data_IF_193926559907
#
_entry.id   IF_193926559907
#
_cell.length_a   1.000
_cell.length_b   1.000
_cell.length_c   1.000
_cell.angle_alpha   90.00
_cell.angle_beta   90.00
_cell.angle_gamma   90.00
#
_symmetry.space_group_name_H-M   'P 1'
#
loop_
_entity.id
_entity.type
_entity.pdbx_description
1 polymer ?
#
# COMPACT_ATOMS: atom_id res chain seq x y z
N UNK A 1 46.37 22.88 10.43
CA UNK A 1 45.70 22.58 8.83
C UNK A 1 45.21 21.04 8.78
N UNK A 2 45.81 20.16 9.87
CA UNK A 2 45.14 18.78 9.94
C UNK A 2 44.30 18.42 10.29
N UNK A 3 44.70 19.54 11.54
CA UNK A 3 43.34 19.05 12.57
C UNK A 3 41.94 19.80 11.96
N UNK A 4 42.03 20.63 11.32
CA UNK A 4 40.73 21.09 10.14
C UNK A 4 40.05 20.00 9.51
N UNK A 5 41.10 20.01 8.41
CA UNK A 5 40.79 19.00 7.64
C UNK A 5 40.24 17.44 8.36
N UNK A 6 40.71 16.66 9.64
CA UNK A 6 40.71 15.54 10.15
C UNK A 6 38.91 16.32 10.53
N UNK A 7 38.26 17.26 10.99
CA UNK A 7 37.02 17.76 11.51
C UNK A 7 36.40 17.88 10.18
N UNK A 8 36.61 18.49 9.79
CA UNK A 8 35.67 18.63 8.25
C UNK A 8 35.20 17.41 7.70
N UNK A 9 35.85 16.50 7.64
CA UNK A 9 36.08 14.78 7.04
C UNK A 9 34.82 14.12 7.69
N UNK A 10 35.47 14.33 9.07
CA UNK A 10 34.65 13.50 10.41
C UNK A 10 34.04 13.95 10.47
N UNK A 11 33.29 15.09 10.23
CA UNK A 11 31.41 15.80 10.04
C UNK A 11 31.26 15.26 8.98
N UNK A 12 31.20 15.63 7.85
CA UNK A 12 31.16 15.47 6.66
C UNK A 12 30.60 13.64 6.46
N UNK A 13 31.17 12.44 6.71
CA UNK A 13 31.21 11.20 6.75
C UNK A 13 29.88 11.16 7.89
N UNK A 14 30.09 11.80 9.23
CA UNK A 14 28.85 11.31 10.22
C UNK A 14 27.43 11.73 9.75
N UNK A 15 27.23 12.91 9.58
CA UNK A 15 25.86 13.52 8.44
C UNK A 15 26.07 12.63 7.79
N UNK A 16 26.49 11.89 6.55
CA UNK A 16 25.87 11.28 5.42
C UNK A 16 25.58 10.11 6.16
N UNK A 17 26.56 8.86 7.69
CA UNK A 17 26.14 8.03 7.69
C UNK A 17 24.37 8.43 8.70
N UNK A 18 24.10 9.58 9.16
CA UNK A 18 23.03 9.57 9.70
C UNK A 18 22.18 10.12 9.05
N UNK A 19 22.24 10.38 7.26
CA UNK A 19 20.73 10.70 6.93
C UNK A 19 20.80 9.47 5.97
N UNK A 20 21.94 8.42 6.22
CA UNK A 20 21.27 7.23 5.00
C UNK A 20 20.90 6.12 6.32
N UNK A 21 21.20 6.30 7.12
CA UNK A 21 20.44 5.64 8.05
C UNK A 21 18.93 6.16 8.51
N UNK A 22 18.53 6.94 8.56
CA UNK A 22 17.30 7.58 8.17
C UNK A 22 16.54 7.54 7.33
N UNK A 23 17.08 7.85 6.17
CA UNK A 23 16.50 7.53 4.80
C UNK A 23 16.28 5.24 4.46
N UNK A 24 17.40 5.08 5.22
CA UNK A 24 16.93 3.02 5.32
C UNK A 24 15.78 2.88 5.90
N UNK A 25 15.63 3.68 7.12
CA UNK A 25 14.60 3.62 8.21
C UNK A 25 13.02 3.83 7.37
N UNK A 26 13.29 5.06 7.24
CA UNK A 26 12.12 5.93 6.08
C UNK A 26 11.73 4.55 5.24
N UNK A 27 12.50 4.23 4.53
CA UNK A 27 12.03 3.19 3.41
C UNK A 27 11.80 1.98 3.48
N UNK A 28 12.09 1.43 4.70
CA UNK A 28 11.85 0.09 5.63
C UNK A 28 10.30 0.41 6.24
N UNK A 29 10.19 1.39 6.83
CA UNK A 29 8.94 1.48 7.24
C UNK A 29 8.04 1.93 6.24
N UNK A 30 7.85 3.04 5.21
CA UNK A 30 6.91 3.03 4.38
C UNK A 30 6.42 1.44 3.74
N UNK A 31 7.85 0.82 3.21
CA UNK A 31 7.21 -0.62 2.67
C UNK A 31 6.73 -1.50 3.62
N UNK A 32 7.09 -1.28 4.96
CA UNK A 32 6.22 -2.05 5.71
C UNK A 32 4.65 -1.82 6.12
N UNK A 33 4.73 -0.34 5.91
CA UNK A 33 3.33 -0.18 6.13
C UNK A 33 2.27 -0.13 4.65
N UNK A 34 3.02 -0.03 3.20
CA UNK A 34 1.93 -0.40 2.16
C UNK A 34 1.81 -1.97 2.23
N UNK A 35 3.12 -2.98 2.52
CA UNK A 35 2.83 -4.45 2.89
C UNK A 35 1.98 -5.18 3.60
N UNK A 36 1.35 -4.02 4.78
CA UNK A 36 0.78 -4.69 5.68
C UNK A 36 -0.31 -4.05 5.41
N UNK A 37 -0.85 -3.03 4.49
CA UNK A 37 -2.23 -2.65 4.19
C UNK A 37 -2.76 -3.16 3.08
N UNK A 38 -1.66 -3.54 1.80
CA UNK A 38 -2.37 -4.10 0.70
C UNK A 38 -2.12 -6.22 0.33
N UNK A 39 -3.13 -6.49 -0.04
CA UNK A 39 -2.34 -7.54 -0.77
C UNK A 39 -0.85 -8.00 -1.21
N UNK A 40 -0.27 -9.24 -0.96
CA UNK A 40 1.11 -8.86 -1.41
C UNK A 40 1.34 -9.03 -3.09
N UNK A 41 -0.03 -10.47 -3.20
CA UNK A 41 0.58 -10.59 -4.80
C UNK A 41 -1.46 -10.75 -5.08
N UNK A 42 -1.73 -10.01 -6.38
CA UNK A 42 -3.21 -9.96 -6.18
C UNK A 42 -3.17 -11.31 -7.89
N UNK A 43 -4.00 -12.08 -8.27
CA UNK A 43 -4.72 -12.54 -9.20
C UNK A 43 -5.84 -12.18 -9.46
N UNK A 44 -5.96 -11.65 -10.64
CA UNK A 44 -7.01 -10.96 -11.52
C UNK A 44 -7.54 -11.54 -12.43
N UNK A 45 -8.53 -11.70 -12.76
CA UNK A 45 -9.48 -13.16 -13.82
C UNK A 45 -9.28 -12.14 -15.13
N UNK A 46 -8.77 -13.32 -15.74
CA UNK A 46 -9.14 -12.66 -17.42
C UNK A 46 -10.30 -13.39 -17.96
N UNK A 47 -11.30 -12.16 -17.96
CA UNK A 47 -12.19 -12.91 -18.60
C UNK A 47 -13.02 -13.04 -17.46
N UNK A 48 -14.32 -13.77 -17.68
CA UNK A 48 -15.20 -13.92 -16.46
C UNK A 48 -15.09 -15.71 -15.56
N UNK A 49 -13.95 -15.48 -15.19
CA UNK A 49 -13.71 -16.88 -14.39
C UNK A 49 -13.62 -16.82 -12.65
N UNK A 50 -14.54 -17.38 -11.90
CA UNK A 50 -14.49 -16.85 -10.67
C UNK A 50 -13.43 -18.41 -10.14
N UNK A 51 -12.65 -17.59 -9.46
CA UNK A 51 -11.30 -18.29 -8.55
C UNK A 51 -11.66 -18.06 -6.95
N UNK A 52 -12.03 -19.32 -6.91
CA UNK A 52 -12.56 -19.76 -5.24
C UNK A 52 -11.82 -19.97 -4.10
N UNK A 53 -11.11 -19.14 -3.54
CA UNK A 53 -10.32 -19.68 -2.68
C UNK A 53 -10.46 -20.84 -2.08
N UNK A 54 -11.58 -21.14 -1.32
CA UNK A 54 -12.09 -22.26 -0.48
C UNK A 54 -11.91 -23.61 -1.40
N UNK A 55 -12.00 -23.47 -2.46
CA UNK A 55 -11.64 -24.32 -3.64
C UNK A 55 -9.94 -25.14 -4.01
N UNK A 56 -9.24 -24.07 -4.10
CA UNK A 56 -8.11 -23.94 -4.11
C UNK A 56 -7.13 -24.85 -3.75
N UNK A 57 -6.98 -25.99 -3.35
CA UNK A 57 -6.17 -26.74 -3.09
C UNK A 57 -5.06 -26.84 -3.68
N UNK A 58 -4.04 -26.22 -3.59
CA UNK A 58 -2.37 -26.27 -4.53
C UNK A 58 -1.38 -25.90 -3.27
N UNK A 59 -0.17 -27.32 -2.89
CA UNK A 59 0.49 -27.42 -1.83
C UNK A 59 1.56 -26.30 -2.30
N UNK A 60 1.84 -26.01 -3.50
CA UNK A 60 2.76 -24.62 -3.27
C UNK A 60 2.55 -23.49 -3.16
N UNK A 61 0.99 -22.93 -3.80
CA UNK A 61 0.36 -21.98 -2.98
C UNK A 61 0.05 -21.95 -1.82
N UNK A 62 -0.04 -22.90 -0.74
CA UNK A 62 -0.25 -23.50 0.46
C UNK A 62 0.99 -23.42 1.48
N UNK A 63 1.90 -23.22 0.66
CA UNK A 63 3.67 -23.86 1.14
C UNK A 63 3.68 -21.60 1.22
N UNK A 64 3.15 -21.10 0.54
CA UNK A 64 3.85 -19.68 0.96
C UNK A 64 2.68 -18.98 1.29
N UNK A 65 1.76 -18.65 1.00
CA UNK A 65 0.55 -17.84 1.40
C UNK A 65 0.15 -18.20 3.35
N UNK A 66 -0.17 -17.50 3.68
CA UNK A 66 -0.54 -17.14 4.70
C UNK A 66 -2.76 -17.13 4.88
N UNK A 67 -2.98 -16.24 3.95
CA UNK A 67 -4.30 -16.32 3.90
C UNK A 67 -4.47 -16.13 2.34
N UNK A 68 -5.59 -16.46 1.86
CA UNK A 68 -6.12 -16.34 1.00
C UNK A 68 -8.23 -15.78 0.22
N UNK A 69 -7.92 -14.46 0.09
CA UNK A 69 -8.87 -13.98 0.05
C UNK A 69 -9.86 -13.40 -1.05
N UNK A 70 -10.93 -13.33 -1.35
CA UNK A 70 -11.86 -13.00 -2.60
C UNK A 70 -12.14 -11.57 -1.92
N UNK A 71 -12.05 -10.59 -3.25
CA UNK A 71 -11.95 -9.38 -3.04
C UNK A 71 -12.37 -8.73 -4.28
N UNK A 72 -12.84 -7.40 -4.25
CA UNK A 72 -13.49 -6.88 -5.36
C UNK A 72 -13.20 -5.28 -5.13
N UNK A 73 -12.98 -4.19 -5.68
CA UNK A 73 -12.45 -3.22 -5.60
C UNK A 73 -13.94 -2.34 -6.84
N UNK A 74 -14.10 -0.84 -6.27
CA UNK A 74 -14.99 0.00 -7.40
C UNK A 74 -14.48 2.16 -7.12
N UNK A 75 -14.45 2.28 -7.57
CA UNK A 75 -14.34 3.78 -7.35
C UNK A 75 -15.56 4.57 -7.25
N UNK A 76 -15.68 5.21 -6.15
CA UNK A 76 -17.24 6.22 -5.81
C UNK A 76 -16.68 7.47 -5.41
N UNK A 77 -17.93 7.93 -5.11
CA UNK A 77 -18.30 9.49 -4.50
C UNK A 77 -18.71 9.28 -3.11
N UNK A 78 -18.00 9.52 -2.47
CA UNK A 78 -18.86 9.93 -0.80
C UNK A 78 -19.44 11.05 -0.21
N UNK A 79 -20.42 11.13 -0.32
CA UNK A 79 -21.43 12.74 0.00
C UNK A 79 -21.16 12.57 1.19
N UNK A 80 -20.93 13.50 1.99
CA UNK A 80 -21.90 13.95 3.61
C UNK A 80 -21.78 15.60 3.34
N UNK A 81 -23.66 15.72 3.33
CA UNK A 81 -24.20 17.06 3.40
C UNK A 81 -23.63 17.98 2.43
N UNK A 82 -22.55 18.74 2.20
CA UNK A 82 -22.20 19.69 0.88
C UNK A 82 -20.92 19.15 0.42
N UNK A 83 -19.95 18.68 1.30
CA UNK A 83 -19.11 17.97 0.96
C UNK A 83 -19.12 16.76 0.62
N UNK A 84 -17.99 16.58 -0.80
CA UNK A 84 -18.37 14.96 -1.18
C UNK A 84 -16.80 14.90 -1.97
N UNK A 85 -16.11 13.46 -1.77
CA UNK A 85 -15.04 12.88 -2.28
C UNK A 85 -15.08 12.14 -3.14
N UNK A 86 -13.59 11.29 -3.71
CA UNK A 86 -13.88 10.49 -4.71
C UNK A 86 -12.58 9.27 -3.18
N UNK A 87 -13.49 7.90 -3.65
CA UNK A 87 -12.79 7.21 -2.89
C UNK A 87 -12.52 5.91 -3.25
N UNK A 88 -11.81 4.79 -2.61
CA UNK A 88 -12.44 3.74 -3.56
C UNK A 88 -12.34 2.66 -2.17
N UNK A 89 -13.74 1.91 -2.78
CA UNK A 89 -14.36 1.25 -1.93
C UNK A 89 -13.88 -0.39 -2.49
N UNK A 90 -13.48 -1.00 -1.32
CA UNK A 90 -12.83 -2.40 -0.88
C UNK A 90 -13.53 -3.22 -0.58
N UNK A 91 -14.12 -4.06 -1.33
CA UNK A 91 -14.99 -5.50 -0.63
C UNK A 91 -14.82 -6.71 -0.28
N UNK A 92 -15.18 -6.74 1.07
CA UNK A 92 -14.43 -8.48 1.72
C UNK A 92 -15.78 -9.11 2.35
N UNK A 93 -15.77 -10.50 2.57
CA UNK A 93 -16.52 -10.91 3.13
C UNK A 93 -16.62 -10.84 4.86
N UNK A 94 -17.41 -10.70 5.74
CA UNK A 94 -17.33 -10.81 6.99
C UNK A 94 -15.90 -11.32 7.51
N UNK A 95 -16.25 -12.60 7.04
CA UNK A 95 -14.95 -13.37 7.93
C UNK A 95 -13.52 -12.91 7.19
N UNK A 96 -13.31 -12.57 5.95
CA UNK A 96 -11.96 -11.84 5.67
C UNK A 96 -12.00 -10.93 5.93
N UNK A 97 -12.41 -9.75 5.96
CA UNK A 97 -12.28 -8.50 6.88
C UNK A 97 -11.57 -8.51 8.27
N UNK A 98 -12.40 -9.55 8.73
CA UNK A 98 -11.56 -9.48 10.17
C UNK A 98 -10.27 -10.72 10.21
N UNK A 99 -9.55 -11.08 9.17
CA UNK A 99 -8.07 -11.35 8.96
C UNK A 99 -7.36 -10.44 8.51
N UNK A 100 -8.11 -9.01 7.98
CA UNK A 100 -6.61 -8.27 7.23
C UNK A 100 -5.77 -7.45 8.77
N UNK A 101 -4.61 -7.24 8.27
CA UNK A 101 -3.31 -6.32 9.01
C UNK A 101 -4.18 -5.58 9.88
N UNK A 102 -4.86 -4.26 9.06
CA UNK A 102 -5.37 -3.68 9.20
C UNK A 102 -6.65 -3.20 10.09
N UNK A 103 -6.86 -4.36 10.31
CA UNK A 103 -8.60 -4.49 11.23
C UNK A 103 -7.93 -4.97 12.42
N UNK A 104 -6.59 -5.90 12.64
CA UNK A 104 -6.03 -6.66 14.01
C UNK A 104 -5.47 -5.66 15.00
N UNK A 105 -4.79 -4.22 13.91
CA UNK A 105 -4.40 -3.10 14.90
C UNK A 105 -5.17 -2.45 16.10
N UNK A 106 -4.24 -1.93 16.86
CA UNK A 106 -4.81 -1.68 18.00
C UNK A 106 -5.42 0.22 17.51
N UNK A 107 -4.66 0.66 16.32
CA UNK A 107 -5.28 1.65 16.04
C UNK A 107 -7.20 1.79 15.72
N UNK A 108 -7.20 0.49 15.17
CA UNK A 108 -9.29 -0.24 14.98
C UNK A 108 -9.98 0.41 16.06
N UNK A 109 -10.16 1.38 15.42
CA UNK A 109 -12.16 1.54 16.27
C UNK A 109 -13.37 1.21 15.91
N UNK A 110 -13.89 0.52 16.59
CA UNK A 110 -15.36 0.14 16.34
C UNK A 110 -15.90 -1.74 16.31
N UNK A 111 -16.47 -1.71 15.38
CA UNK A 111 -16.92 -3.43 15.18
C UNK A 111 -15.96 -3.88 13.98
N UNK A 112 -15.26 -4.66 14.21
CA UNK A 112 -14.32 -6.11 13.45
C UNK A 112 -14.87 -6.44 12.93
N UNK A 113 -16.45 -6.96 13.31
CA UNK A 113 -17.21 -8.46 13.10
C UNK A 113 -18.85 -8.75 12.05
N UNK A 114 -18.83 -6.98 11.86
CA UNK A 114 -19.89 -6.23 11.19
C UNK A 114 -20.31 -5.83 10.21
N UNK A 115 -19.16 -6.28 9.30
CA UNK A 115 -19.31 -5.33 7.88
C UNK A 115 -20.26 -6.43 6.96
N UNK A 116 -21.42 -5.73 7.43
CA UNK A 116 -22.69 -6.50 6.53
C UNK A 116 -23.11 -5.26 5.64
N UNK A 117 -24.49 -5.83 4.94
CA UNK A 117 -24.97 -5.00 3.90
C UNK A 117 -24.85 -3.76 3.54
N UNK A 118 -24.76 -2.62 5.26
CA UNK A 118 -25.32 -1.17 4.74
C UNK A 118 -24.28 -0.40 5.84
N UNK A 119 -23.20 -1.45 6.02
CA UNK A 119 -22.19 -0.99 6.72
C UNK A 119 -20.95 -0.42 5.92
N UNK A 120 -20.08 0.74 6.41
CA UNK A 120 -19.31 1.18 6.05
C UNK A 120 -17.67 1.35 6.72
N UNK A 121 -17.02 1.14 6.86
CA UNK A 121 -15.63 0.97 7.56
C UNK A 121 -14.52 1.95 6.62
N UNK A 122 -14.38 3.28 7.35
CA UNK A 122 -13.62 4.32 6.62
C UNK A 122 -12.51 4.36 7.28
N UNK A 123 -11.17 5.39 6.87
CA UNK A 123 -9.88 5.34 7.28
C UNK A 123 -10.05 7.02 8.03
N UNK A 124 -9.10 7.29 9.29
CA UNK A 124 -9.39 8.20 10.02
C UNK A 124 -9.44 9.25 9.55
N UNK A 125 -8.52 9.33 8.71
CA UNK A 125 -8.69 10.58 7.75
C UNK A 125 -9.25 11.08 7.60
N UNK A 126 -9.91 10.28 6.38
CA UNK A 126 -11.48 10.27 5.18
C UNK A 126 -12.53 10.61 6.82
N UNK A 127 -13.01 10.01 7.93
CA UNK A 127 -13.58 10.36 8.73
C UNK A 127 -13.84 12.16 9.30
N UNK A 128 -12.15 12.12 9.25
CA UNK A 128 -11.39 13.62 9.86
C UNK A 128 -12.18 14.51 8.55
N UNK A 129 -11.67 14.65 7.61
CA UNK A 129 -12.15 15.22 6.56
C UNK A 129 -13.47 15.83 5.98
N UNK A 130 -14.58 14.67 6.22
CA UNK A 130 -15.82 14.76 6.16
C UNK A 130 -16.77 14.85 7.54
N UNK A 131 -15.94 15.50 8.84
CA UNK A 131 -16.74 15.30 10.05
C UNK A 131 -17.39 14.40 10.21
N UNK A 132 -17.39 13.06 10.06
CA UNK A 132 -17.90 11.44 9.75
C UNK A 132 -17.46 11.26 11.28
N UNK A 133 -18.55 10.44 12.19
CA UNK A 133 -18.15 9.94 13.29
C UNK A 133 -18.44 8.19 13.38
N UNK A 134 -18.32 7.33 13.84
CA UNK A 134 -19.24 5.78 13.96
C UNK A 134 -20.65 6.25 14.55
N UNK A 135 -21.22 5.20 13.73
CA UNK A 135 -22.94 5.61 13.83
C UNK A 135 -23.17 6.63 13.09
N UNK A 136 -22.25 7.39 12.62
CA UNK A 136 -23.15 8.70 11.28
C UNK A 136 -23.49 7.79 9.90
N UNK A 137 -24.54 8.43 9.09
CA UNK A 137 -25.09 7.62 7.94
C UNK A 137 -24.23 8.81 6.85
N UNK A 138 -24.00 8.33 5.84
CA UNK A 138 -23.10 8.83 4.50
C UNK A 138 -23.85 7.92 3.45
N UNK A 139 -23.84 9.16 2.19
CA UNK A 139 -24.35 8.43 0.97
C UNK A 139 -23.22 7.70 0.01
N UNK A 140 -23.14 7.20 -0.47
CA UNK A 140 -21.73 6.45 -1.74
C UNK A 140 -22.72 6.46 -2.60
N UNK A 141 -22.14 7.46 -3.83
CA UNK A 141 -22.51 7.21 -4.91
C UNK A 141 -21.56 6.41 -5.97
N UNK A 142 -22.05 5.58 -6.71
CA UNK A 142 -21.12 5.34 -7.91
C UNK A 142 -20.80 5.69 -9.01
N UNK A 143 -19.62 5.45 -9.82
CA UNK A 143 -19.15 6.23 -11.08
C UNK A 143 -19.99 5.30 -12.49
N UNK A 144 -20.15 4.37 -11.97
CA UNK A 144 -20.59 3.18 -13.03
C UNK A 144 -22.33 3.52 -12.31
N UNK A 145 -23.14 3.55 -13.43
CA UNK A 145 -24.62 3.78 -13.47
C UNK A 145 -25.32 2.77 -13.86
N UNK A 146 -26.80 2.95 -14.09
CA UNK A 146 -27.74 2.21 -14.69
C UNK A 146 -28.33 2.66 -15.92
N UNK A 147 -27.28 2.03 -17.35
CA UNK A 147 -28.00 2.57 -18.08
C UNK A 147 -29.97 2.88 -18.22
N UNK A 148 -30.02 4.07 -18.90
CA UNK A 148 -31.50 4.42 -19.06
C UNK A 148 -31.62 5.26 -20.28
N UNK A 149 -33.17 5.44 -20.94
CA UNK A 149 -33.50 5.97 -21.99
C UNK A 149 -32.86 6.91 -22.00
N UNK A 150 -32.71 7.90 -20.79
CA UNK A 150 -32.08 9.40 -21.13
C UNK A 150 -30.62 9.57 -20.47
N UNK A 151 -29.84 8.55 -20.76
CA UNK A 151 -28.66 8.40 -19.94
C UNK A 151 -28.26 7.52 -19.01
N UNK A 152 -26.64 7.62 -18.58
CA UNK A 152 -26.76 6.91 -17.30
C UNK A 152 -26.68 7.44 -15.77
N UNK A 153 -27.45 6.60 -15.19
CA UNK A 153 -27.94 7.37 -13.88
C UNK A 153 -27.12 6.53 -12.74
N UNK A 154 -26.08 7.56 -11.85
CA UNK A 154 -25.27 7.52 -11.01
C UNK A 154 -26.01 5.97 -9.72
N UNK A 155 -25.66 4.59 -9.20
CA UNK A 155 -26.80 4.31 -7.85
C UNK A 155 -26.26 5.14 -7.18
N UNK A 156 -27.39 5.20 -6.28
CA UNK A 156 -26.72 6.14 -4.87
C UNK A 156 -27.12 5.10 -3.71
N UNK A 157 -26.59 4.89 -2.31
CA UNK A 157 -26.76 3.98 -1.15
C UNK A 157 -26.12 4.72 -0.04
N UNK A 158 -26.90 4.64 0.58
CA UNK A 158 -26.60 5.18 2.38
C UNK A 158 -26.13 3.84 3.47
N UNK A 159 -24.85 4.09 3.62
CA UNK A 159 -24.36 3.51 4.59
C UNK A 159 -24.03 3.89 5.63
N UNK A 160 -23.91 3.00 6.70
CA UNK A 160 -23.60 3.45 8.19
C UNK A 160 -22.26 3.34 8.97
N UNK A 161 -21.71 4.20 9.08
CA UNK A 161 -20.14 3.88 9.58
C UNK A 161 -19.94 3.07 10.74
N UNK A 162 -19.08 2.03 10.78
CA UNK A 162 -19.26 0.78 12.04
C UNK A 162 -17.72 1.09 12.73
N UNK A 163 -17.08 1.50 11.73
CA UNK A 163 -15.75 1.70 12.15
C UNK A 163 -14.54 2.45 11.24
N UNK A 164 -13.44 2.89 11.97
CA UNK A 164 -12.52 3.55 11.61
C UNK A 164 -11.16 2.99 11.39
N UNK A 165 -10.34 2.61 10.70
CA UNK A 165 -8.92 2.32 10.60
C UNK A 165 -7.79 3.63 10.33
N UNK A 166 -6.69 3.40 10.87
CA UNK A 166 -5.52 3.62 10.58
C UNK A 166 -4.16 3.38 10.19
N UNK A 167 -4.29 3.28 8.50
CA UNK A 167 -3.08 2.30 7.98
C UNK A 167 -1.53 3.10 8.13
N UNK A 168 -1.66 4.27 8.73
CA UNK A 168 -0.91 5.32 8.58
C UNK A 168 0.13 5.78 7.26
N UNK A 169 -1.01 5.65 6.55
CA UNK A 169 -0.22 6.51 4.81
C UNK A 169 -1.79 7.22 4.55
N UNK A 170 -1.45 8.45 5.08
CA UNK A 170 -2.36 9.42 4.45
C UNK A 170 -3.27 9.37 3.50
N UNK A 171 -2.80 8.77 2.49
CA UNK A 171 -3.34 8.29 1.13
C UNK A 171 -4.50 7.42 1.45
N UNK A 172 -4.19 6.50 1.90
CA UNK A 172 -4.94 4.95 2.19
C UNK A 172 -5.94 5.48 2.81
N UNK A 173 -5.89 6.08 4.21
CA UNK A 173 -6.61 6.55 5.31
C UNK A 173 -7.74 7.59 4.87
N UNK A 174 -7.20 8.12 3.64
CA UNK A 174 -8.51 9.28 2.86
C UNK A 174 -8.88 9.09 2.08
N UNK A 175 -9.04 7.95 1.28
CA UNK A 175 -9.22 7.66 0.14
C UNK A 175 -9.78 6.21 -0.12
N UNK A 176 -10.10 5.44 0.92
CA UNK A 176 -9.87 3.85 0.93
C UNK A 176 -11.15 3.65 1.89
N UNK A 177 -12.52 3.24 1.68
CA UNK A 177 -12.99 2.53 2.43
C UNK A 177 -13.80 0.76 2.21
N UNK A 178 -14.02 0.58 3.19
CA UNK A 178 -14.02 -1.26 3.44
C UNK A 178 -15.75 -1.14 3.49
N UNK A 179 -16.24 -1.85 2.46
CA UNK A 179 -17.66 -2.26 3.06
C UNK A 179 -17.92 -3.68 2.21
N UNK A 180 -18.79 -4.73 2.38
CA UNK A 180 -19.61 -5.78 2.32
C UNK A 180 -19.36 -6.27 0.41
N UNK A 181 -18.48 -7.04 0.58
CA UNK A 181 -18.48 -7.67 -1.02
C UNK A 181 -19.46 -8.28 -1.83
N UNK A 182 -20.32 -8.81 -0.99
CA UNK A 182 -21.84 -8.76 -1.91
C UNK A 182 -22.20 -7.41 -1.96
N UNK A 183 -22.43 -6.62 -1.43
CA UNK A 183 -22.43 -5.04 -1.61
C UNK A 183 -22.19 -4.44 -2.26
N UNK A 184 -20.89 -4.46 -2.43
CA UNK A 184 -20.11 -4.20 -3.65
C UNK A 184 -20.31 -4.51 -5.06
N UNK A 185 -20.26 -5.93 -5.66
CA UNK A 185 -20.81 -6.81 -6.02
C UNK A 185 -21.94 -5.63 -7.10
N UNK A 186 -23.15 -6.00 -6.25
CA UNK A 186 -24.24 -5.68 -6.61
C UNK A 186 -24.58 -4.22 -6.93
N UNK A 187 -24.21 -2.99 -6.11
CA UNK A 187 -23.49 -1.77 -6.46
C UNK A 187 -22.90 -1.53 -7.96
N UNK A 188 -22.03 -2.10 -7.73
CA UNK A 188 -20.87 -1.97 -9.31
C UNK A 188 -21.51 -2.77 -10.15
N UNK A 189 -22.27 -4.04 -10.30
CA UNK A 189 -23.12 -4.46 -11.55
C UNK A 189 -22.13 -5.72 -11.61
N UNK A 190 -21.02 -6.31 -10.43
CA UNK A 190 -19.98 -6.88 -10.61
C UNK A 190 -20.70 -8.40 -10.75
N UNK A 191 -20.18 -9.13 -10.99
CA UNK A 191 -20.68 -10.85 -10.73
C UNK A 191 -19.63 -11.50 -9.94
N UNK A 192 -19.87 -12.76 -9.60
CA UNK A 192 -18.56 -13.70 -9.00
C UNK A 192 -17.00 -13.64 -9.47
N UNK A 193 -17.56 -13.63 -10.68
CA UNK A 193 -16.88 -14.40 -12.17
C UNK A 193 -15.44 -12.90 -11.52
N UNK A 194 -15.93 -11.66 -11.80
CA UNK A 194 -14.91 -10.29 -11.76
C UNK A 194 -14.45 -10.23 -10.48
N UNK A 195 -14.49 -11.12 -9.03
CA UNK A 195 -13.60 -11.17 -8.24
C UNK A 195 -12.37 -11.71 -7.91
N UNK A 196 -11.37 -11.21 -7.54
CA UNK A 196 -10.12 -10.97 -7.86
C UNK A 196 -9.33 -12.06 -6.39
N UNK A 197 -8.25 -12.59 -6.42
CA UNK A 197 -8.04 -13.32 -5.58
C UNK A 197 -6.88 -12.61 -4.62
N UNK A 198 -6.76 -11.97 -3.31
CA UNK A 198 -5.59 -11.36 -2.69
C UNK A 198 -4.87 -12.81 -2.05
N UNK A 199 -3.60 -12.47 -2.01
CA UNK A 199 -2.70 -13.45 -1.40
C UNK A 199 -2.16 -12.98 -0.52
N UNK A 200 -2.11 -13.26 0.27
CA UNK A 200 -1.14 -12.78 1.54
C UNK A 200 0.04 -13.75 2.13
N UNK A 201 0.97 -13.78 1.61
CA UNK A 201 2.32 -14.04 1.94
C UNK A 201 2.58 -14.82 3.33
N UNK A 202 3.18 -15.53 4.08
CA UNK A 202 3.72 -15.48 5.29
C UNK A 202 5.16 -15.23 5.50
N UNK A 203 6.04 -14.82 4.29
CA UNK A 203 7.06 -14.03 3.96
C UNK A 203 7.08 -13.02 2.93
N UNK A 204 6.54 -11.97 3.07
CA UNK A 204 6.65 -11.13 1.87
C UNK A 204 7.89 -10.01 1.36
N UNK A 205 8.94 -10.46 1.94
CA UNK A 205 10.22 -10.25 0.99
C UNK A 205 10.95 -10.21 0.07
N UNK A 206 10.20 -12.06 -0.18
CA UNK A 206 10.69 -12.43 -1.76
C UNK A 206 9.81 -12.49 -2.55
N UNK A 207 9.16 -11.02 -2.93
CA UNK A 207 8.05 -11.24 -3.54
C UNK A 207 8.51 -11.63 -5.33
N UNK A 208 9.39 -11.78 -5.73
CA UNK A 208 9.30 -11.98 -7.25
C UNK A 208 9.26 -13.00 -7.22
N UNK A 209 9.99 -13.97 -6.61
CA UNK A 209 9.82 -15.54 -6.76
C UNK A 209 8.37 -15.87 -6.21
N UNK A 210 7.96 -15.56 -5.10
CA UNK A 210 6.90 -16.11 -4.83
C UNK A 210 5.56 -15.36 -6.05
N UNK A 211 5.84 -14.46 -6.79
CA UNK A 211 4.95 -14.36 -7.72
C UNK A 211 5.37 -15.00 -9.02
N UNK A 212 6.20 -15.21 -9.32
CA UNK A 212 7.05 -15.98 -10.43
C UNK A 212 6.32 -17.24 -9.99
N UNK A 213 6.31 -17.72 -9.18
CA UNK A 213 5.23 -19.44 -8.42
C UNK A 213 3.96 -19.25 -8.66
N UNK A 214 3.04 -17.83 -8.19
CA UNK A 214 1.44 -17.97 -8.32
C UNK A 214 1.67 -17.63 -10.07
N UNK A 215 2.47 -17.13 -10.97
CA UNK A 215 2.34 -17.33 -11.74
C UNK A 215 2.37 -18.44 -13.09
N UNK A 216 3.19 -19.34 -12.31
CA UNK A 216 2.74 -21.07 -13.03
C UNK A 216 1.69 -21.50 -12.77
N UNK A 217 1.07 -20.97 -11.23
CA UNK A 217 -0.17 -21.87 -10.88
C UNK A 217 -1.33 -21.45 -11.75
N UNK A 218 -1.24 -19.54 -12.08
CA UNK A 218 -2.59 -19.07 -13.13
C UNK A 218 -1.97 -18.28 -14.37
N UNK A 219 -1.76 -19.49 -15.10
CA UNK A 219 -0.99 -18.98 -15.99
C UNK A 219 -1.96 -18.02 -17.43
N UNK A 220 -3.36 -18.22 -17.05
CA UNK A 220 -3.90 -17.36 -17.83
C UNK A 220 -4.51 -15.93 -17.92
N UNK A 221 -4.18 -15.88 -16.14
CA UNK A 221 -5.07 -14.87 -15.24
C UNK A 221 -4.18 -13.26 -15.02
N UNK A 222 -3.95 -12.36 -14.69
CA UNK A 222 -3.38 -11.25 -14.59
C UNK A 222 -2.79 -11.50 -12.98
N UNK A 223 -1.31 -11.24 -13.09
CA UNK A 223 -0.90 -11.63 -11.83
C UNK A 223 0.38 -10.63 -11.40
N UNK A 224 -0.11 -9.79 -10.63
CA UNK A 224 0.85 -8.56 -9.74
C UNK A 224 0.69 -8.47 -8.35
N UNK A 225 1.90 -8.10 -7.55
CA UNK A 225 2.38 -7.41 -6.45
C UNK A 225 2.16 -6.54 -6.13
N UNK A 226 2.16 -6.16 -5.32
CA UNK A 226 2.21 -4.94 -4.47
C UNK A 226 3.51 -3.94 -4.85
N UNK A 227 4.37 -4.65 -5.33
CA UNK A 227 5.38 -3.56 -5.91
C UNK A 227 5.30 -3.50 -7.46
N UNK A 228 4.35 -4.31 -8.21
CA UNK A 228 4.32 -3.55 -9.49
C UNK A 228 3.42 -2.25 -9.58
N UNK A 229 2.56 -2.38 -8.47
CA UNK A 229 1.49 -1.45 -7.79
C UNK A 229 1.82 -0.07 -7.73
N UNK A 230 3.21 -0.18 -7.40
CA UNK A 230 3.93 1.01 -6.68
C UNK A 230 5.26 0.90 -7.17
N UNK A 231 4.70 0.94 -8.36
CA UNK A 231 6.48 0.82 -9.22
C UNK A 231 6.73 2.11 -9.52
N UNK A 232 6.10 3.56 -9.25
CA UNK A 232 6.88 4.57 -9.46
C UNK A 232 7.56 4.90 -8.30
N UNK A 233 6.63 4.51 -6.49
CA UNK A 233 7.36 5.10 -5.62
C UNK A 233 8.59 4.30 -5.96
N UNK A 234 9.14 2.55 -6.33
CA UNK A 234 9.94 1.77 -6.07
C UNK A 234 11.17 2.44 -7.10
N UNK A 235 10.67 3.14 -7.98
CA UNK A 235 11.86 3.49 -9.17
C UNK A 235 11.97 4.70 -8.57
N UNK A 236 11.26 5.75 -7.96
CA UNK A 236 11.89 7.09 -6.74
C UNK A 236 12.80 6.85 -6.11
N UNK A 237 12.22 5.74 -5.02
CA UNK A 237 13.13 4.94 -3.92
C UNK A 237 14.85 4.41 -4.67
N UNK A 238 14.68 4.31 -5.88
CA UNK A 238 16.01 3.20 -6.67
C UNK A 238 17.22 4.69 -7.03
N UNK A 239 16.69 5.84 -7.60
CA UNK A 239 16.74 6.92 -7.97
C UNK A 239 17.55 7.05 -6.75
N UNK A 240 17.04 7.34 -5.68
CA UNK A 240 17.28 8.14 -4.69
C UNK A 240 18.51 7.59 -4.21
N UNK A 241 18.64 6.24 -3.95
CA UNK A 241 19.75 5.25 -3.33
C UNK A 241 20.84 5.93 -4.42
N UNK A 242 20.65 5.20 -5.81
CA UNK A 242 21.78 6.53 -6.63
C UNK A 242 21.90 7.16 -6.36
N UNK A 243 21.46 8.45 -6.31
CA UNK A 243 22.05 9.98 -6.06
C UNK A 243 22.95 9.66 -4.45
N UNK A 244 22.49 9.40 -3.74
CA UNK A 244 23.29 9.27 -2.44
C UNK A 244 24.62 8.36 -2.20
N UNK A 245 24.40 7.18 -3.54
CA UNK A 245 25.98 6.36 -3.85
C UNK A 245 26.49 7.11 -4.23
N UNK A 246 26.26 8.65 -5.38
CA UNK A 246 27.17 9.47 -5.85
C UNK A 246 27.41 10.46 -4.98
N UNK A 247 26.96 10.91 -4.26
CA UNK A 247 27.26 11.59 -3.54
C UNK A 247 28.43 11.22 -2.11
N UNK A 248 27.89 9.92 -1.94
CA UNK A 248 28.95 9.02 -1.17
C UNK A 248 30.38 9.25 -1.54
N UNK A 249 30.30 9.01 -3.09
CA UNK A 249 31.71 8.92 -3.62
C UNK A 249 32.15 9.99 -3.96
N UNK A 250 31.65 10.95 -3.99
CA UNK A 250 32.01 12.47 -4.32
C UNK A 250 32.89 13.16 -2.96
N UNK A 251 32.32 12.78 -1.83
CA UNK A 251 32.58 12.96 -0.53
C UNK A 251 33.88 12.03 -0.41
N UNK A 252 34.25 11.27 -0.52
CA UNK A 252 35.30 10.01 -0.12
C UNK A 252 36.39 10.79 -0.93
N UNK A 253 36.36 10.55 -2.44
CA UNK A 253 37.22 11.33 -3.83
C UNK A 253 38.08 12.91 -2.51
N UNK A 254 36.50 14.03 -2.41
CA UNK A 254 37.41 15.47 -1.72
C UNK A 254 38.12 15.15 -0.44
N UNK A 255 37.61 14.12 0.33
CA UNK A 255 38.23 13.56 1.42
C UNK A 255 39.66 12.60 1.03
N UNK A 256 40.13 12.11 0.11
CA UNK A 256 41.26 11.41 -0.63
C UNK A 256 42.07 12.47 -0.79
N UNK A 257 41.77 13.72 -1.45
CA UNK A 257 42.62 14.74 -2.18
C UNK A 257 42.99 15.39 -0.63
N UNK A 258 42.17 15.87 0.17
CA UNK A 258 42.52 16.41 1.41
C UNK A 258 43.88 16.29 2.18
N UNK A 259 43.72 14.37 2.17
CA UNK A 259 44.73 13.72 2.88
C UNK A 259 45.64 13.73 2.02
N UNK A 260 45.99 13.48 0.93
CA UNK A 260 47.11 13.61 -0.06
C UNK A 260 47.47 15.45 0.08
N UNK A 261 46.98 16.28 0.12
CA UNK A 261 47.73 17.27 0.43
C UNK A 261 48.09 17.59 1.66
N UNK A 262 47.50 17.59 2.82
CA UNK A 262 47.64 17.37 4.15
C UNK A 262 49.30 16.72 4.12
N UNK A 263 49.22 15.39 3.76
CA UNK A 263 50.51 14.77 3.73
C UNK A 263 51.80 15.16 2.71
N UNK A 264 51.55 15.87 1.16
CA UNK A 264 52.19 16.55 0.89
C UNK A 264 52.76 17.77 1.54
N UNK A 265 52.29 18.43 1.99
CA UNK A 265 52.49 19.95 3.22
C UNK A 265 53.94 19.23 4.04
N UNK A 266 53.38 17.92 4.52
CA UNK A 266 53.73 17.58 5.58
C UNK A 266 55.16 17.21 5.56
N UNK A 267 55.03 16.13 4.52
CA UNK A 267 56.87 16.05 3.52
C UNK A 267 57.25 17.15 3.35
N UNK A 268 56.76 18.21 2.76
CA UNK A 268 58.02 19.36 2.26
C UNK A 268 57.82 19.99 3.52
N UNK A 269 57.46 20.17 3.93
CA UNK A 269 58.42 20.93 5.57
C UNK A 269 58.97 20.65 6.67
N UNK A 270 59.39 19.13 6.27
CA UNK A 270 60.39 18.06 6.81
C UNK A 270 61.71 18.07 6.00
N UNK A 271 62.04 18.21 4.94
CA UNK A 271 62.91 18.12 3.87
C UNK A 271 63.29 19.83 3.66
#
# INVERSE_FOLDING_TARGET
ISIFSFIGISLGVAVLIIVMSVMNGFRSELINKIVGFNAHIMVEPYGKKYINPAEFDNLQLNSISKDLISSNTGEAIIIQKDTSKGIVLRGYSKNDFSKLKIIKDETFIGDKNNLTKNYISIGKELSFTLGLKIGDDVTIMSSSGVETIIGNLPKKKKFTVISLFESGLADFDNNIAFINLDTLDEFFNLTKDDRKLEIYLKNPQNIKNQKFIVQQIFPEEFVYSWADTNSSLFSALKVERNVMFIILSLIIIVAAFNIISGLTILVKNKT
#
